data_IF_752642924094
#
_entry.id   IF_752642924094
#
_cell.length_a   1.000
_cell.length_b   1.000
_cell.length_c   1.000
_cell.angle_alpha   90.00
_cell.angle_beta   90.00
_cell.angle_gamma   90.00
#
_symmetry.space_group_name_H-M   'P 1'
#
loop_
_entity.id
_entity.type
_entity.pdbx_description
1 polymer ?
#
# COMPACT_ATOMS: atom_id res chain seq x y z
N UNK A 1 14.62 -1.62 -31.09
CA UNK A 1 15.11 -0.10 -30.49
C UNK A 1 13.92 0.64 -29.98
N UNK A 2 13.19 0.51 -29.09
CA UNK A 2 11.72 0.89 -28.22
C UNK A 2 11.81 2.75 -28.09
N UNK A 3 11.09 3.22 -29.12
CA UNK A 3 10.63 4.58 -29.27
C UNK A 3 10.38 5.04 -28.10
N UNK A 4 11.70 6.02 -27.32
CA UNK A 4 11.46 6.68 -26.48
C UNK A 4 10.63 7.93 -26.46
N UNK A 5 10.08 8.34 -27.66
CA UNK A 5 8.83 8.74 -27.21
C UNK A 5 7.21 8.18 -25.96
N UNK A 6 7.34 6.76 -26.54
CA UNK A 6 6.46 6.06 -26.73
C UNK A 6 6.28 5.50 -24.94
N UNK A 7 7.42 5.52 -24.28
CA UNK A 7 7.77 5.37 -23.24
C UNK A 7 7.39 6.34 -21.79
N UNK A 8 8.19 7.46 -22.19
CA UNK A 8 7.97 8.95 -21.95
C UNK A 8 6.32 9.02 -21.99
N UNK A 9 5.55 9.27 -23.04
CA UNK A 9 4.24 9.02 -23.04
C UNK A 9 3.55 8.28 -21.78
N UNK A 10 3.44 7.27 -21.91
CA UNK A 10 3.34 6.17 -20.78
C UNK A 10 3.60 6.65 -19.57
N UNK A 11 4.93 7.00 -18.88
CA UNK A 11 5.04 7.09 -17.79
C UNK A 11 4.12 9.08 -17.60
N UNK A 12 4.05 9.81 -18.26
CA UNK A 12 3.77 10.80 -18.29
C UNK A 12 2.24 10.56 -18.00
N UNK A 13 1.42 9.34 -18.61
CA UNK A 13 0.26 9.23 -18.25
C UNK A 13 -0.31 8.26 -16.76
N UNK A 14 1.12 7.50 -16.57
CA UNK A 14 0.99 6.70 -14.92
C UNK A 14 0.40 8.10 -14.10
N UNK A 15 1.71 9.45 -14.00
CA UNK A 15 1.61 10.15 -13.58
C UNK A 15 0.66 11.06 -13.21
N UNK A 16 -0.28 11.12 -14.25
CA UNK A 16 -1.35 11.81 -14.26
C UNK A 16 -2.30 11.16 -13.28
N UNK A 17 -2.15 9.72 -13.85
CA UNK A 17 -3.25 8.60 -13.13
C UNK A 17 -3.21 8.71 -11.27
N UNK A 18 -1.77 9.30 -11.20
CA UNK A 18 -1.45 9.17 -9.42
C UNK A 18 -1.86 10.67 -8.93
N UNK A 19 -1.78 11.48 -10.10
CA UNK A 19 -2.39 13.15 -9.44
C UNK A 19 -4.20 12.44 -9.24
N UNK A 20 -4.65 12.09 -10.42
CA UNK A 20 -5.65 12.26 -9.74
C UNK A 20 -6.65 11.45 -8.77
N UNK A 21 -5.45 10.86 -7.93
CA UNK A 21 -6.01 10.03 -6.35
C UNK A 21 -5.00 10.66 -5.52
N UNK A 22 -4.73 11.80 -5.68
CA UNK A 22 -4.42 12.96 -4.59
C UNK A 22 -5.67 13.44 -4.00
N UNK A 23 -5.57 13.98 -2.14
CA UNK A 23 -6.79 14.35 -1.83
C UNK A 23 -7.60 15.26 -1.99
N UNK A 24 -6.43 16.51 -2.05
CA UNK A 24 -6.71 17.86 -2.11
C UNK A 24 -6.74 18.39 -3.65
N UNK A 25 -7.81 19.23 -4.36
CA UNK A 25 -7.59 19.73 -5.66
C UNK A 25 -6.35 20.62 -5.65
N UNK A 26 -5.59 21.26 -4.71
CA UNK A 26 -4.88 22.62 -5.26
C UNK A 26 -3.36 21.30 -4.84
N UNK A 27 -3.42 20.22 -4.33
CA UNK A 27 -2.47 19.18 -4.41
C UNK A 27 -2.67 18.13 -5.93
N UNK A 28 -3.39 18.24 -6.63
CA UNK A 28 -3.77 17.74 -7.77
C UNK A 28 -3.21 18.68 -8.99
N UNK A 29 -3.58 19.90 -8.83
CA UNK A 29 -3.41 20.92 -9.52
C UNK A 29 -1.75 21.31 -9.73
N UNK A 30 -1.17 21.64 -8.46
CA UNK A 30 0.14 21.72 -8.52
C UNK A 30 1.27 20.87 -9.04
N UNK A 31 0.78 19.19 -8.60
CA UNK A 31 1.14 18.12 -9.32
C UNK A 31 1.02 18.06 -10.98
N UNK A 32 -0.08 18.24 -11.19
CA UNK A 32 -0.23 18.48 -12.75
C UNK A 32 0.30 19.50 -13.48
N UNK A 33 0.45 20.99 -13.15
CA UNK A 33 1.21 22.00 -13.19
C UNK A 33 2.90 21.70 -13.35
N UNK A 34 3.23 21.09 -12.15
CA UNK A 34 4.91 20.33 -12.14
C UNK A 34 5.20 19.73 -13.48
N UNK A 35 4.31 18.32 -12.87
CA UNK A 35 4.47 17.34 -13.91
C UNK A 35 4.42 17.99 -15.93
N UNK A 36 3.63 18.94 -16.01
CA UNK A 36 3.31 19.49 -17.45
C UNK A 36 4.75 19.98 -17.72
N UNK A 37 5.13 21.12 -16.61
CA UNK A 37 6.26 22.08 -16.84
C UNK A 37 7.39 21.27 -16.65
N UNK A 38 7.94 20.08 -15.97
CA UNK A 38 8.79 19.37 -15.86
C UNK A 38 8.98 18.86 -17.66
N UNK A 39 7.75 18.28 -17.89
CA UNK A 39 7.95 17.56 -19.71
C UNK A 39 7.95 18.51 -20.52
N UNK A 40 7.89 19.95 -20.29
CA UNK A 40 7.79 20.91 -21.52
C UNK A 40 9.53 21.69 -21.00
N UNK A 41 9.71 21.67 -19.90
CA UNK A 41 11.38 22.06 -19.87
C UNK A 41 12.24 20.91 -20.58
N UNK A 42 11.68 19.79 -19.99
CA UNK A 42 12.92 18.05 -20.73
C UNK A 42 11.98 18.35 -22.25
N UNK A 43 11.04 18.65 -23.60
CA UNK A 43 11.04 18.70 -24.57
C UNK A 43 11.72 18.47 -25.60
N UNK A 44 12.91 19.35 -25.17
CA UNK A 44 14.06 19.89 -25.84
C UNK A 44 15.52 19.15 -26.04
N UNK A 45 15.28 18.15 -24.82
CA UNK A 45 16.08 17.10 -24.26
C UNK A 45 16.31 16.11 -25.67
N UNK A 46 16.90 16.57 -26.50
CA UNK A 46 17.06 15.37 -28.00
C UNK A 46 18.62 14.35 -27.31
N UNK A 47 19.43 14.67 -26.31
CA UNK A 47 20.62 13.56 -25.72
C UNK A 47 19.92 12.54 -25.35
N UNK A 48 20.07 11.24 -26.00
CA UNK A 48 19.36 10.19 -25.55
C UNK A 48 19.52 9.90 -23.77
N UNK A 49 21.08 10.14 -23.61
CA UNK A 49 21.78 9.71 -22.49
C UNK A 49 20.49 10.75 -21.07
N UNK A 50 20.76 12.24 -21.63
CA UNK A 50 19.44 13.03 -20.61
C UNK A 50 18.14 12.27 -20.55
N UNK A 51 17.75 11.51 -21.50
CA UNK A 51 16.17 11.13 -21.45
C UNK A 51 16.34 9.54 -20.59
N UNK A 52 17.22 8.98 -20.98
CA UNK A 52 17.20 7.86 -20.33
C UNK A 52 17.34 8.26 -19.02
N UNK A 53 18.09 8.64 -18.29
CA UNK A 53 18.45 9.40 -16.65
C UNK A 53 16.67 9.74 -16.43
N UNK A 54 16.52 11.02 -17.03
CA UNK A 54 15.00 11.42 -16.26
C UNK A 54 13.83 10.40 -16.53
N UNK A 55 13.91 9.49 -17.05
CA UNK A 55 13.21 8.46 -17.41
C UNK A 55 13.27 6.96 -15.61
N UNK A 56 14.86 6.63 -15.33
CA UNK A 56 14.89 6.53 -14.86
C UNK A 56 14.86 6.79 -13.14
N UNK A 57 14.87 8.09 -12.88
CA UNK A 57 14.22 8.79 -11.86
C UNK A 57 12.61 8.90 -11.91
N UNK A 58 12.55 8.79 -12.75
CA UNK A 58 10.70 9.00 -12.55
C UNK A 58 9.98 7.80 -12.05
N UNK A 59 10.93 6.29 -12.93
CA UNK A 59 10.43 5.25 -12.46
C UNK A 59 10.33 4.95 -10.83
N UNK A 60 11.65 5.57 -10.65
CA UNK A 60 11.84 5.30 -9.53
C UNK A 60 11.02 6.25 -7.57
N UNK A 61 10.57 7.35 -8.65
CA UNK A 61 9.25 8.09 -8.14
C UNK A 61 7.87 7.32 -8.28
N UNK A 62 7.75 6.56 -9.63
CA UNK A 62 6.37 5.72 -9.34
C UNK A 62 6.45 4.87 -8.58
N UNK A 63 7.84 3.97 -8.38
CA UNK A 63 8.06 3.00 -7.17
C UNK A 63 7.53 3.44 -6.30
N UNK A 64 7.74 4.53 -5.44
CA UNK A 64 7.72 4.77 -4.53
C UNK A 64 6.27 4.93 -3.95
N UNK A 65 5.58 5.83 -4.71
CA UNK A 65 3.90 6.12 -4.94
C UNK A 65 3.15 4.61 -4.86
N UNK A 66 3.81 3.98 -5.88
CA UNK A 66 2.94 2.06 -5.66
C UNK A 66 3.15 1.92 -3.85
N UNK A 67 4.29 1.58 -3.26
CA UNK A 67 4.58 1.22 -2.54
C UNK A 67 3.63 2.16 -1.40
N UNK A 68 3.81 3.56 -1.29
CA UNK A 68 2.91 3.96 -0.52
C UNK A 68 1.25 3.69 -0.78
N UNK A 69 0.82 3.30 -1.59
CA UNK A 69 -0.51 3.55 -1.98
C UNK A 69 -0.96 1.89 -2.06
N UNK A 70 0.10 0.68 -1.65
CA UNK A 70 0.14 -0.61 -1.34
C UNK A 70 -0.19 -0.82 0.26
N UNK A 71 1.05 0.26 0.99
CA UNK A 71 0.70 0.61 2.37
C UNK A 71 -1.01 1.10 2.78
N UNK A 72 -1.12 1.68 2.17
CA UNK A 72 -2.85 2.44 2.71
C UNK A 72 -3.79 1.10 2.57
N UNK A 73 -3.31 0.12 1.23
CA UNK A 73 -4.51 -0.73 1.35
C UNK A 73 -4.29 -1.60 1.77
N UNK A 74 -3.20 -2.19 2.30
CA UNK A 74 -2.84 -3.19 3.22
C UNK A 74 -3.70 -2.57 4.81
N UNK A 75 -3.11 -1.79 4.99
CA UNK A 75 -3.43 -1.17 6.51
C UNK A 75 -5.10 -0.76 6.62
N UNK A 76 -5.74 -0.49 5.27
CA UNK A 76 -7.40 -0.82 5.36
C UNK A 76 -8.07 -2.01 5.06
N UNK A 77 -7.11 -3.10 4.75
CA UNK A 77 -7.19 -4.01 4.61
C UNK A 77 -7.62 -4.97 6.05
N UNK A 78 -6.59 -5.19 6.91
CA UNK A 78 -6.50 -5.18 8.20
C UNK A 78 -7.52 -4.70 8.91
N UNK A 79 -7.68 -3.42 8.92
CA UNK A 79 -8.72 -2.98 9.81
C UNK A 79 -10.53 -3.58 9.40
N UNK A 80 -10.71 -3.93 8.14
CA UNK A 80 -11.51 -4.64 7.08
C UNK A 80 -11.94 -6.03 8.06
N UNK A 81 -10.47 -6.87 7.90
CA UNK A 81 -10.34 -8.04 8.72
C UNK A 81 -10.93 -7.88 9.83
N UNK A 82 -10.54 -7.13 10.70
CA UNK A 82 -10.31 -7.15 11.87
C UNK A 82 -11.99 -6.78 12.22
N UNK A 83 -12.81 -6.74 11.85
CA UNK A 83 -14.55 -6.75 12.20
C UNK A 83 -14.99 -7.94 11.73
N UNK A 84 -14.34 -9.38 11.52
CA UNK A 84 -14.53 -10.43 10.97
C UNK A 84 -14.35 -11.71 12.59
N UNK A 85 -13.65 -10.63 13.48
CA UNK A 85 -13.02 -11.46 14.64
C UNK A 85 -14.52 -11.90 15.63
N UNK A 86 -14.63 -12.62 16.47
CA UNK A 86 -16.01 -12.46 16.82
C UNK A 86 -16.36 -12.18 17.99
N UNK A 87 -15.11 -11.27 18.45
CA UNK A 87 -15.02 -10.33 19.91
C UNK A 87 -14.75 -9.13 19.85
N UNK A 88 -15.36 -8.17 20.52
CA UNK A 88 -14.72 -6.92 20.23
C UNK A 88 -13.43 -6.64 21.23
N UNK A 89 -13.30 -6.97 21.74
CA UNK A 89 -11.72 -7.50 22.33
C UNK A 89 -10.90 -7.57 21.48
N UNK A 90 -11.15 -8.71 20.21
CA UNK A 90 -10.51 -9.24 19.31
C UNK A 90 -9.53 -8.17 18.42
N UNK A 91 -11.40 -7.76 17.69
CA UNK A 91 -11.29 -6.58 16.92
C UNK A 91 -10.13 -5.29 17.14
N UNK A 92 -10.58 -5.00 18.46
CA UNK A 92 -9.50 -3.57 19.49
C UNK A 92 -8.45 -3.84 19.66
N UNK A 93 -7.95 -5.63 19.71
CA UNK A 93 -6.55 -6.24 19.63
C UNK A 93 -5.83 -5.91 18.37
N UNK A 94 -6.54 -6.62 17.11
CA UNK A 94 -5.66 -6.42 15.38
C UNK A 94 -5.96 -4.59 14.95
N UNK A 95 -6.82 -3.70 15.63
CA UNK A 95 -6.56 -2.32 15.21
C UNK A 95 -5.45 -2.05 15.89
N UNK A 96 -5.19 -2.18 17.24
CA UNK A 96 -4.11 -1.42 17.52
C UNK A 96 -2.82 -1.95 17.50
N UNK A 97 -2.96 -3.42 16.89
CA UNK A 97 -1.52 -3.86 16.58
C UNK A 97 -1.06 -3.48 15.32
N UNK A 98 -2.22 -3.24 14.29
CA UNK A 98 -1.62 -2.58 12.85
C UNK A 98 -1.60 -1.44 12.82
N UNK A 99 -2.13 -0.75 13.91
CA UNK A 99 -1.53 1.29 14.16
C UNK A 99 -0.34 1.28 14.43
N UNK A 100 0.09 0.78 16.08
CA UNK A 100 0.75 0.53 16.36
C UNK A 100 2.12 -0.24 14.80
N UNK A 101 2.08 -0.86 14.73
CA UNK A 101 3.41 -1.43 13.49
C UNK A 101 3.32 -0.77 12.20
N UNK A 102 2.36 0.13 11.75
CA UNK A 102 2.39 1.05 10.90
C UNK A 102 2.30 2.23 11.08
N UNK A 103 2.80 2.49 12.15
CA UNK A 103 3.08 4.17 12.98
C UNK A 103 4.52 3.96 13.04
N UNK A 104 5.11 2.75 13.54
CA UNK A 104 6.44 2.21 14.12
C UNK A 104 7.43 2.45 13.05
N UNK A 105 6.46 1.62 12.14
CA UNK A 105 7.74 2.11 10.68
C UNK A 105 7.13 2.93 9.50
N UNK A 106 6.43 3.88 9.83
CA UNK A 106 6.48 5.41 9.46
C UNK A 106 7.58 6.06 8.66
N UNK A 107 8.90 5.89 9.27
CA UNK A 107 9.76 6.80 8.46
C UNK A 107 11.51 6.51 8.07
N UNK A 108 10.21 4.83 7.64
CA UNK A 108 11.35 4.16 7.03
C UNK A 108 11.22 4.23 5.29
N UNK A 109 12.40 4.45 4.96
CA UNK A 109 12.36 5.01 3.55
C UNK A 109 12.94 4.61 2.48
N UNK A 110 13.83 2.88 2.64
CA UNK A 110 14.41 2.22 2.04
C UNK A 110 13.69 1.82 1.76
N UNK A 111 13.56 1.32 -0.06
CA UNK A 111 12.10 1.37 -1.01
C UNK A 111 12.27 -0.98 -0.63
N UNK A 112 13.49 -1.54 -0.73
CA UNK A 112 13.16 -2.93 -0.14
C UNK A 112 13.22 -3.25 1.13
N UNK A 113 13.37 -2.20 2.34
CA UNK A 113 12.73 -2.57 3.29
C UNK A 113 11.14 -2.50 3.65
N UNK A 114 10.75 -1.37 2.83
CA UNK A 114 9.37 -0.76 2.78
C UNK A 114 8.71 -2.29 2.31
N UNK A 115 9.14 -2.77 0.95
CA UNK A 115 8.59 -4.11 0.27
C UNK A 115 8.62 -5.31 1.17
N UNK A 116 9.53 -5.68 1.91
CA UNK A 116 9.47 -6.78 3.22
C UNK A 116 8.76 -6.16 3.83
N UNK A 117 8.77 -5.08 4.58
CA UNK A 117 7.23 -4.91 5.79
C UNK A 117 5.81 -5.02 5.37
N UNK A 118 5.81 -4.76 3.86
CA UNK A 118 4.71 -4.74 2.91
C UNK A 118 4.24 -6.73 2.92
N UNK A 119 4.95 -6.91 2.29
CA UNK A 119 4.83 -8.40 1.92
C UNK A 119 4.42 -8.91 3.36
N UNK A 120 5.22 -8.65 4.56
CA UNK A 120 5.16 -9.03 5.94
C UNK A 120 3.42 -9.13 6.23
N UNK A 121 3.05 -7.46 5.81
CA UNK A 121 1.53 -6.88 6.27
C UNK A 121 0.53 -7.89 5.28
N UNK A 122 0.74 -8.45 4.28
CA UNK A 122 -0.13 -9.32 3.39
C UNK A 122 -0.40 -10.46 3.80
N UNK A 123 1.22 -11.33 4.48
CA UNK A 123 0.37 -12.42 4.93
C UNK A 123 0.32 -12.01 6.38
N UNK A 124 -0.11 -11.60 7.25
CA UNK A 124 -0.29 -10.85 8.43
C UNK A 124 -2.05 -11.08 7.99
N UNK A 125 -2.60 -10.20 6.75
CA UNK A 125 -3.70 -9.76 6.79
C UNK A 125 -4.59 -11.47 6.35
N UNK A 126 -3.81 -12.12 5.90
CA UNK A 126 -4.42 -13.65 5.45
C UNK A 126 -4.62 -14.15 6.66
N UNK A 127 -3.73 -14.38 7.89
CA UNK A 127 -3.64 -14.96 8.99
C UNK A 127 -4.56 -14.63 9.66
N UNK A 128 -5.31 -13.06 9.15
CA UNK A 128 -6.04 -12.68 10.49
C UNK A 128 -7.56 -12.97 9.72
N UNK A 129 -7.80 -13.24 8.23
CA UNK A 129 -8.79 -13.51 7.80
C UNK A 129 -9.04 -14.87 8.42
N UNK A 130 -7.80 -16.24 8.34
CA UNK A 130 -7.86 -17.25 8.50
C UNK A 130 -8.22 -17.95 10.09
N UNK A 131 -7.71 -16.92 11.09
CA UNK A 131 -7.93 -16.83 12.32
C UNK A 131 -9.67 -16.29 12.72
N UNK A 132 -9.78 -15.32 12.21
CA UNK A 132 -11.37 -14.96 12.43
C UNK A 132 -12.49 -15.90 12.05
N UNK A 133 -12.19 -16.88 11.07
CA UNK A 133 -12.84 -17.70 10.25
C UNK A 133 -12.57 -18.85 11.38
N UNK A 134 -11.45 -19.44 12.11
CA UNK A 134 -11.63 -20.55 12.73
C UNK A 134 -12.31 -20.35 13.84
N UNK A 135 -12.02 -18.64 14.93
CA UNK A 135 -12.92 -18.68 15.64
C UNK A 135 -14.30 -18.32 15.78
N UNK A 136 -14.71 -18.03 14.14
CA UNK A 136 -16.31 -17.95 14.42
C UNK A 136 -16.55 -19.95 14.93
N UNK A 137 -15.90 -20.86 14.11
CA UNK A 137 -16.23 -21.94 13.98
C UNK A 137 -16.41 -22.58 15.12
N UNK A 138 -15.35 -22.42 16.41
CA UNK A 138 -15.14 -22.69 17.63
C UNK A 138 -16.50 -21.86 18.86
N UNK A 139 -16.95 -20.78 18.19
CA UNK A 139 -17.86 -20.13 19.24
C UNK A 139 -19.05 -20.40 18.35
N UNK A 140 -19.29 -20.92 17.73
CA UNK A 140 -20.45 -21.42 17.02
C UNK A 140 -20.86 -23.04 17.29
N UNK A 141 -20.10 -23.61 17.75
CA UNK A 141 -19.50 -24.83 17.98
C UNK A 141 -20.51 -25.10 19.65
N UNK A 142 -21.50 -25.71 19.40
CA UNK A 142 -21.92 -26.40 21.13
C UNK A 142 -21.30 -27.23 21.92
N UNK A 143 -21.16 -27.03 22.98
CA UNK A 143 -19.99 -27.49 23.67
C UNK A 143 -18.48 -27.01 23.86
N UNK A 144 -18.30 -26.25 23.15
CA UNK A 144 -16.67 -25.33 22.93
C UNK A 144 -16.17 -25.42 25.01
N UNK A 145 -17.33 -24.42 25.36
CA UNK A 145 -16.63 -24.03 26.18
C UNK A 145 -17.06 -25.39 27.72
N UNK A 146 -17.83 -26.17 27.35
CA UNK A 146 -17.81 -26.73 28.52
C UNK A 146 -17.01 -27.69 28.98
N UNK A 147 -16.37 -28.46 27.71
CA UNK A 147 -15.07 -29.62 27.75
C UNK A 147 -14.09 -29.28 28.88
N UNK A 148 -13.74 -28.04 28.97
CA UNK A 148 -12.42 -28.03 29.72
C UNK A 148 -12.70 -27.45 31.43
N UNK A 149 -14.30 -28.21 31.84
CA UNK A 149 -13.92 -28.19 33.07
C UNK A 149 -14.39 -29.46 33.73
N UNK A 150 -14.38 -30.78 32.57
CA UNK A 150 -14.66 -31.96 33.13
C UNK A 150 -13.37 -32.85 33.27
N UNK A 151 -11.91 -31.92 32.61
CA UNK A 151 -11.11 -33.17 33.19
C UNK A 151 -9.93 -32.90 33.85
N UNK A 152 -10.18 -32.99 35.41
CA UNK A 152 -9.70 -32.89 36.64
C UNK A 152 -10.19 -34.18 37.35
#
# INVERSE_FOLDING_TARGET
MANTPAAARSIFRKLLRCANKLPTQERRDWLRSDVLSGFRANAHVSDQTQINKLISQSEKYLDILGLRSRALSLYRGLFRASRHMPTANRVEFVRRRTRSEFMKNRDVVEPEEVKELLNLAEFQLESVDVQATHLKTIFETPGYHNDKIRGE
#
